data_IF_836952226164
#
_entry.id   IF_836952226164
#
_cell.length_a   1.000
_cell.length_b   1.000
_cell.length_c   1.000
_cell.angle_alpha   90.00
_cell.angle_beta   90.00
_cell.angle_gamma   90.00
#
_symmetry.space_group_name_H-M   'P 1'
#
loop_
_entity.id
_entity.type
_entity.pdbx_description
1 polymer ?
#
# COMPACT_ATOMS: atom_id res chain seq x y z
N UNK A 1 -22.98 -11.09 -7.15
CA UNK A 1 -22.31 -10.69 -6.16
C UNK A 1 -21.51 -11.62 -5.63
N UNK A 2 -20.87 -11.99 -6.37
CA UNK A 2 -19.29 -13.01 -6.16
C UNK A 2 -19.28 -13.08 -4.83
N UNK A 3 -19.43 -13.88 -3.34
CA UNK A 3 -18.64 -13.84 -1.88
C UNK A 3 -17.41 -14.26 -2.32
N UNK A 4 -16.42 -13.40 -2.82
CA UNK A 4 -15.33 -13.68 -2.40
C UNK A 4 -14.75 -14.06 -1.00
N UNK A 5 -13.79 -15.04 -0.98
CA UNK A 5 -13.29 -15.01 0.44
C UNK A 5 -12.51 -14.63 1.27
N UNK A 6 -12.57 -14.08 2.70
CA UNK A 6 -11.82 -13.50 3.19
C UNK A 6 -10.55 -12.96 2.99
N UNK A 7 -10.07 -12.16 2.92
CA UNK A 7 -8.77 -11.79 2.53
C UNK A 7 -8.20 -11.53 4.11
N UNK A 8 -7.37 -12.45 4.95
CA UNK A 8 -6.52 -12.70 5.64
C UNK A 8 -5.33 -12.25 5.95
N UNK A 9 -4.73 -11.22 6.91
CA UNK A 9 -3.37 -11.05 6.96
C UNK A 9 -2.61 -12.06 6.22
N UNK A 10 -2.90 -13.26 5.93
CA UNK A 10 -1.87 -14.57 6.07
C UNK A 10 -1.82 -14.81 4.69
N UNK A 11 -3.30 -14.66 3.49
CA UNK A 11 -3.45 -14.21 1.94
C UNK A 11 -2.40 -12.93 1.36
N UNK A 12 -1.75 -12.46 2.39
CA UNK A 12 -0.57 -11.01 1.78
C UNK A 12 0.65 -11.99 1.80
N UNK A 13 0.97 -12.05 0.87
CA UNK A 13 1.93 -12.94 0.16
C UNK A 13 3.16 -12.01 0.35
N UNK A 14 4.24 -12.40 0.74
CA UNK A 14 5.69 -11.70 1.15
C UNK A 14 6.41 -10.88 -0.19
N UNK A 15 6.66 -9.87 0.31
CA UNK A 15 6.94 -8.81 -1.00
C UNK A 15 7.81 -9.71 -1.68
N UNK A 16 7.35 -10.54 -3.25
CA UNK A 16 8.43 -11.50 -3.74
C UNK A 16 7.76 -10.66 -5.48
N UNK A 17 7.45 -9.63 -5.35
CA UNK A 17 7.34 -9.04 -7.09
C UNK A 17 8.11 -7.88 -6.92
N UNK A 18 7.70 -6.74 -8.09
CA UNK A 18 8.60 -5.69 -8.19
C UNK A 18 8.81 -4.47 -6.96
N UNK A 19 9.68 -4.76 -5.86
CA UNK A 19 9.89 -3.49 -4.97
C UNK A 19 9.88 -2.25 -5.20
N UNK A 20 8.75 -1.95 -4.96
CA UNK A 20 8.75 -0.03 -5.71
C UNK A 20 10.19 0.58 -4.55
N UNK A 21 10.59 0.04 -3.68
CA UNK A 21 11.71 0.57 -2.79
C UNK A 21 13.43 0.01 -3.99
N UNK A 22 13.33 -0.50 -4.62
CA UNK A 22 14.42 -0.90 -5.73
C UNK A 22 14.14 0.01 -7.29
N UNK A 23 12.92 0.56 -7.51
CA UNK A 23 12.38 1.43 -8.16
C UNK A 23 13.20 2.75 -8.05
N UNK A 24 12.99 3.03 -6.85
CA UNK A 24 13.05 4.39 -6.39
C UNK A 24 14.43 4.73 -6.19
N UNK A 25 15.04 3.56 -5.88
CA UNK A 25 16.47 3.83 -5.36
C UNK A 25 17.05 3.69 -6.95
N UNK A 26 17.04 2.92 -7.76
CA UNK A 26 17.43 2.99 -8.98
C UNK A 26 17.05 4.47 -10.32
N UNK A 27 15.75 5.36 -9.91
CA UNK A 27 15.70 6.40 -10.14
C UNK A 27 15.91 7.41 -9.61
N UNK A 28 16.59 7.36 -8.22
CA UNK A 28 17.31 8.42 -7.19
C UNK A 28 18.89 8.09 -7.68
N UNK A 29 19.51 7.29 -7.80
CA UNK A 29 20.78 7.05 -8.03
C UNK A 29 20.97 7.85 -9.52
N UNK A 30 20.07 7.00 -10.89
CA UNK A 30 20.30 7.79 -12.29
C UNK A 30 19.95 9.56 -12.18
N UNK A 31 18.97 9.86 -11.13
CA UNK A 31 19.02 11.50 -11.00
C UNK A 31 18.08 11.57 -9.99
N UNK A 32 19.36 11.68 -8.99
CA UNK A 32 19.16 12.31 -7.59
C UNK A 32 17.95 13.81 -7.31
N UNK A 33 17.77 14.47 -8.35
CA UNK A 33 16.95 15.47 -8.63
C UNK A 33 15.14 15.44 -9.10
N UNK A 34 15.84 14.07 -9.40
CA UNK A 34 14.22 13.68 -9.91
C UNK A 34 12.95 13.73 -8.30
N UNK A 35 11.95 13.99 -8.79
CA UNK A 35 10.80 14.05 -8.08
C UNK A 35 10.39 12.04 -8.29
N UNK A 36 10.13 11.60 -7.23
CA UNK A 36 9.49 10.12 -7.15
C UNK A 36 8.60 9.82 -6.16
N UNK A 37 6.88 9.94 -7.02
CA UNK A 37 5.96 9.44 -5.95
C UNK A 37 5.40 7.79 -6.29
N UNK A 38 4.97 7.66 -5.40
CA UNK A 38 4.37 6.27 -5.52
C UNK A 38 3.49 6.30 -4.33
N UNK A 39 2.46 4.61 -4.85
CA UNK A 39 0.97 4.18 -4.38
C UNK A 39 1.57 2.94 -3.56
N UNK A 40 0.92 3.07 -1.81
CA UNK A 40 0.71 2.27 -1.19
C UNK A 40 -0.73 1.18 -1.15
N UNK A 41 -0.58 -0.03 -1.75
CA UNK A 41 -1.98 -0.52 -2.01
C UNK A 41 -1.56 -1.76 -1.98
N UNK A 42 -2.33 -2.61 -1.24
CA UNK A 42 -2.32 -4.57 -0.98
C UNK A 42 -3.06 -4.92 -2.23
N UNK A 43 -3.59 -4.34 -3.16
CA UNK A 43 -4.35 -5.00 -4.75
C UNK A 43 -3.04 -5.94 -5.16
N UNK A 44 -2.13 -5.69 -5.74
CA UNK A 44 -0.88 -6.09 -5.74
C UNK A 44 -0.33 -7.49 -5.20
N UNK A 45 -0.18 -7.19 -4.02
CA UNK A 45 0.25 -7.98 -3.38
C UNK A 45 -0.90 -9.12 -2.05
N UNK A 46 -2.16 -8.98 -2.94
CA UNK A 46 -2.93 -10.11 -2.05
C UNK A 46 -3.65 -11.28 -3.18
N UNK A 47 -3.81 -12.57 -3.21
CA UNK A 47 -4.38 -13.29 -4.25
C UNK A 47 -5.71 -12.59 -4.58
N UNK A 48 -6.63 -12.19 -3.58
CA UNK A 48 -7.69 -11.47 -4.06
C UNK A 48 -8.09 -10.31 -4.67
N UNK A 49 -6.93 -9.90 -4.47
CA UNK A 49 -6.65 -8.08 -5.78
C UNK A 49 -7.17 -7.12 -5.03
N UNK A 50 -7.66 -7.26 -3.37
CA UNK A 50 -8.30 -6.56 -3.16
C UNK A 50 -7.49 -5.03 -2.15
N UNK A 51 -8.04 -4.02 -2.14
CA UNK A 51 -7.28 -2.99 -1.20
C UNK A 51 -6.71 -3.27 0.41
N UNK A 52 -8.19 -4.27 0.92
CA UNK A 52 -8.46 -3.88 2.44
C UNK A 52 -7.96 -5.17 2.54
N UNK A 53 -7.13 -5.41 3.75
CA UNK A 53 -7.56 -6.85 4.45
C UNK A 53 -9.19 -6.67 5.13
N UNK A 54 -9.43 -8.22 5.56
CA UNK A 54 -10.63 -8.34 6.36
C UNK A 54 -10.21 -9.92 7.41
N UNK A 55 -10.96 -9.70 8.21
CA UNK A 55 -10.72 -10.12 9.54
C UNK A 55 -11.78 -12.45 9.09
N UNK A 56 -11.68 -12.98 10.12
CA UNK A 56 -11.74 -14.13 9.55
C UNK A 56 -13.45 -14.26 9.85
N UNK A 57 -14.18 -13.15 9.83
CA UNK A 57 -15.70 -12.64 9.75
C UNK A 57 -16.32 -11.97 8.36
N UNK A 58 -14.70 -11.59 7.45
CA UNK A 58 -15.01 -10.86 6.55
C UNK A 58 -15.38 -9.48 6.59
N UNK A 59 -15.11 -8.71 7.32
CA UNK A 59 -15.18 -7.34 7.74
C UNK A 59 -13.91 -6.63 7.57
N UNK A 60 -13.94 -5.81 6.72
CA UNK A 60 -12.70 -5.07 7.04
C UNK A 60 -12.09 -4.65 8.06
N UNK A 61 -10.55 -5.24 7.76
CA UNK A 61 -9.58 -4.85 8.81
C UNK A 61 -8.68 -3.46 8.80
N UNK A 62 -9.36 -2.35 9.17
CA UNK A 62 -8.83 -1.11 8.57
C UNK A 62 -7.55 -1.10 9.55
N UNK A 63 -7.38 -1.40 10.58
CA UNK A 63 -5.70 -1.24 11.25
C UNK A 63 -4.45 -2.32 11.29
N UNK A 64 -5.55 -3.66 10.72
CA UNK A 64 -4.44 -3.99 9.98
C UNK A 64 -3.50 -3.81 8.71
N UNK A 65 -5.00 -3.03 8.05
CA UNK A 65 -4.56 -2.67 6.42
C UNK A 65 -3.77 -1.44 6.63
N UNK A 66 -4.12 -0.59 7.14
CA UNK A 66 -3.37 0.64 7.69
C UNK A 66 -2.02 0.63 8.24
N UNK A 67 -1.65 -0.39 8.80
CA UNK A 67 -0.12 -0.84 9.29
C UNK A 67 0.41 -1.53 8.12
N UNK A 68 -0.35 -1.94 7.22
CA UNK A 68 0.86 -2.63 6.43
C UNK A 68 1.03 -1.52 5.47
N UNK A 69 0.34 -0.78 4.95
CA UNK A 69 0.36 0.86 4.18
C UNK A 69 1.11 1.76 4.85
N UNK A 70 1.18 1.79 5.92
CA UNK A 70 2.21 2.79 6.68
C UNK A 70 3.81 2.05 6.68
N UNK A 71 3.61 0.97 6.88
CA UNK A 71 5.26 -0.34 6.64
C UNK A 71 5.29 0.04 5.15
N UNK A 72 5.00 0.04 4.31
CA UNK A 72 4.98 0.11 2.44
C UNK A 72 5.59 1.66 2.59
N UNK A 73 4.57 2.38 3.13
CA UNK A 73 5.19 4.21 2.92
C UNK A 73 6.61 4.47 3.14
N UNK A 74 6.84 3.93 4.68
CA UNK A 74 7.83 4.16 5.57
C UNK A 74 9.41 3.52 4.58
N UNK A 75 8.99 2.59 4.17
CA UNK A 75 10.43 1.94 3.49
C UNK A 75 10.36 2.55 2.19
N UNK A 76 9.05 2.88 1.51
CA UNK A 76 9.27 4.05 0.42
C UNK A 76 9.56 5.45 0.49
N UNK A 77 9.73 5.77 1.15
CA UNK A 77 10.01 7.52 2.17
C UNK A 77 11.61 6.98 1.78
N UNK A 78 12.21 5.97 3.19
CA UNK A 78 13.66 5.48 3.19
C UNK A 78 14.11 5.40 2.11
N UNK A 79 13.34 4.85 0.76
CA UNK A 79 14.15 4.78 -0.42
C UNK A 79 14.36 6.33 -1.08
N UNK A 80 13.98 7.30 -0.96
CA UNK A 80 14.05 8.52 -1.33
C UNK A 80 12.72 9.16 -2.02
N UNK A 81 11.30 8.09 -1.62
CA UNK A 81 10.44 8.38 -2.27
C UNK A 81 10.10 9.97 -1.49
N UNK A 82 9.05 10.90 -2.42
CA UNK A 82 8.65 12.22 -1.49
C UNK A 82 7.12 12.17 -1.83
N UNK A 83 6.28 11.69 -2.41
CA UNK A 83 4.81 11.73 -1.93
C UNK A 83 4.37 10.15 -1.96
N UNK A 84 3.60 9.92 -0.64
CA UNK A 84 3.15 8.34 -0.86
C UNK A 84 1.39 8.43 -1.19
N UNK A 85 0.94 7.80 -1.66
CA UNK A 85 -0.56 8.14 -2.06
C UNK A 85 -1.22 6.94 -1.72
N UNK A 86 -2.22 6.75 -0.72
CA UNK A 86 -3.07 5.55 -0.17
C UNK A 86 -4.33 5.43 -0.68
N UNK A 87 -4.42 4.02 -1.58
CA UNK A 87 -5.86 4.08 -2.17
C UNK A 87 -6.74 3.03 -1.58
N UNK A 88 -6.97 3.36 -0.55
CA UNK A 88 -8.20 2.38 0.29
C UNK A 88 -8.97 3.52 0.42
N UNK A 89 -10.58 3.14 0.54
CA UNK A 89 -11.61 3.73 1.07
C UNK A 89 -11.46 4.22 1.93
N UNK A 90 -11.09 4.79 3.08
CA UNK A 90 -11.22 4.80 4.12
C UNK A 90 -12.74 6.32 4.23
N UNK A 91 -13.97 5.51 5.04
CA UNK A 91 -14.67 6.31 5.53
C UNK A 91 -14.10 7.58 6.40
N UNK A 92 -13.61 8.53 5.50
CA UNK A 92 -13.21 10.36 6.20
C UNK A 92 -14.16 11.23 5.97
N UNK A 93 -14.97 11.32 7.05
CA UNK A 93 -15.64 12.41 7.78
C UNK A 93 -14.41 13.28 8.01
N UNK A 94 -14.65 14.19 7.21
CA UNK A 94 -13.55 15.34 6.67
C UNK A 94 -11.93 15.36 6.84
N UNK A 95 -10.86 15.83 6.04
CA UNK A 95 -9.89 16.56 6.05
C UNK A 95 -9.50 16.59 4.36
N UNK A 96 -10.04 17.75 3.35
CA UNK A 96 -9.45 17.88 2.76
C UNK A 96 -8.82 19.17 2.70
N UNK A 97 -7.51 19.09 3.07
CA UNK A 97 -6.84 20.33 2.78
C UNK A 97 -5.09 19.59 2.92
N UNK A 98 -4.45 18.98 2.15
CA UNK A 98 -2.90 18.39 1.97
C UNK A 98 -3.11 18.71 0.46
N UNK A 99 -2.66 20.36 0.21
CA UNK A 99 -1.68 21.05 -0.79
C UNK A 99 -0.97 22.09 -0.87
#
# INVERSE_FOLDING_TARGET
MENHPPTTVQDAEPVTGSSPVRAIRAAKNAAPGMAVMTETCLCSYTTARTCVLTDHHGRYDHNATLGILGDQALRQAEAGGCQVEGSVPLSATGTTDMF
#
